data_IF_587768227000
#
_entry.id   IF_587768227000
#
_cell.length_a   1.000
_cell.length_b   1.000
_cell.length_c   1.000
_cell.angle_alpha   90.00
_cell.angle_beta   90.00
_cell.angle_gamma   90.00
#
_symmetry.space_group_name_H-M   'P 1'
#
loop_
_entity.id
_entity.type
_entity.pdbx_description
1 polymer ?
#
# COMPACT_ATOMS: atom_id res chain seq x y z
N UNK A 1 18.53 12.68 17.23
CA UNK A 1 17.21 13.89 17.80
C UNK A 1 15.92 13.84 17.80
N UNK A 2 15.49 13.69 19.53
CA UNK A 2 14.61 12.94 19.81
C UNK A 2 13.35 13.58 19.04
N UNK A 3 12.16 13.62 18.37
CA UNK A 3 11.22 14.43 18.08
C UNK A 3 9.82 14.35 18.94
N UNK A 4 9.25 15.78 19.63
CA UNK A 4 8.09 15.47 20.08
C UNK A 4 7.01 15.48 19.81
N UNK A 5 7.06 15.53 18.68
CA UNK A 5 5.74 15.43 17.03
C UNK A 5 6.40 14.56 16.12
N UNK A 6 5.35 13.88 15.66
CA UNK A 6 5.94 13.02 14.46
C UNK A 6 4.64 13.19 13.38
N UNK A 7 4.49 13.79 12.20
CA UNK A 7 3.65 14.16 11.03
C UNK A 7 3.72 12.63 10.60
N UNK A 8 2.41 12.27 9.82
CA UNK A 8 2.49 11.52 8.80
C UNK A 8 1.04 11.45 8.20
N UNK A 9 1.23 12.14 6.62
CA UNK A 9 0.13 12.64 5.86
C UNK A 9 0.17 11.39 4.49
N UNK A 10 -0.99 11.09 4.28
CA UNK A 10 -1.45 10.22 3.24
C UNK A 10 -2.31 10.96 1.89
N UNK A 11 -1.85 10.89 0.90
CA UNK A 11 -2.58 11.38 -0.17
C UNK A 11 -3.28 10.45 -0.65
N UNK A 12 -4.39 9.74 -1.53
CA UNK A 12 -4.66 9.00 -2.61
C UNK A 12 -5.79 9.80 -3.63
N UNK A 13 -5.22 8.99 -4.54
CA UNK A 13 -6.34 8.90 -5.59
C UNK A 13 -6.75 7.76 -6.41
N UNK A 14 -8.09 7.78 -6.10
CA UNK A 14 -8.67 6.40 -7.06
C UNK A 14 -9.45 6.69 -8.57
N UNK A 15 -9.23 5.78 -9.42
CA UNK A 15 -10.36 5.71 -10.59
C UNK A 15 -10.23 4.40 -10.44
N UNK A 16 -12.61 4.73 -10.78
CA UNK A 16 -13.20 3.23 -11.19
C UNK A 16 -13.30 3.35 -12.08
N UNK A 17 -13.99 2.02 -12.83
CA UNK A 17 -15.23 1.94 -13.65
C UNK A 17 -16.04 0.68 -13.58
N UNK A 18 -17.14 0.60 -14.31
CA UNK A 18 -18.03 -0.39 -13.93
C UNK A 18 -18.44 -0.73 -15.76
N UNK A 19 -18.15 -1.82 -16.31
CA UNK A 19 -19.21 -2.14 -17.36
C UNK A 19 -20.01 -3.20 -17.28
N UNK A 20 -21.14 -2.66 -18.19
CA UNK A 20 -22.63 -3.37 -17.66
C UNK A 20 -23.13 -3.36 -16.49
N UNK A 21 -22.63 -2.75 -14.81
CA UNK A 21 -22.01 -2.89 -13.45
C UNK A 21 -22.15 -4.67 -13.51
N UNK A 22 -21.34 -5.26 -14.33
CA UNK A 22 -21.00 -6.89 -14.33
C UNK A 22 -19.70 -6.85 -13.86
N UNK A 23 -18.70 -6.18 -15.17
CA UNK A 23 -17.01 -6.42 -14.97
C UNK A 23 -16.77 -4.77 -14.30
N UNK A 24 -15.94 -4.76 -13.96
CA UNK A 24 -15.11 -3.18 -12.74
C UNK A 24 -14.38 -3.75 -12.93
N UNK A 25 -13.57 -2.57 -11.93
CA UNK A 25 -12.46 -2.44 -11.40
C UNK A 25 -11.70 -0.66 -10.80
N UNK A 26 -10.26 -1.24 -10.42
CA UNK A 26 -10.00 0.44 -9.79
C UNK A 26 -8.89 0.97 -10.25
N UNK A 27 -8.06 1.64 -10.41
CA UNK A 27 -6.69 1.96 -10.09
C UNK A 27 -6.47 3.14 -9.12
N UNK A 28 -5.58 2.57 -8.02
CA UNK A 28 -5.60 3.76 -6.77
C UNK A 28 -4.14 4.35 -6.75
N UNK A 29 -3.69 5.42 -6.77
CA UNK A 29 -2.18 5.53 -6.59
C UNK A 29 -2.10 6.36 -5.13
N UNK A 30 -1.21 5.67 -4.20
CA UNK A 30 -1.21 5.73 -2.82
C UNK A 30 0.25 6.69 -2.66
N UNK A 31 0.37 7.74 -1.71
CA UNK A 31 1.75 8.27 -1.41
C UNK A 31 1.27 8.73 0.05
N UNK A 32 2.10 7.84 0.84
CA UNK A 32 2.36 8.26 2.40
C UNK A 32 3.64 8.77 2.68
N UNK A 33 4.06 10.05 3.36
CA UNK A 33 5.13 10.82 3.60
C UNK A 33 5.02 11.73 5.14
N UNK A 34 5.99 11.14 6.14
CA UNK A 34 5.96 11.31 7.06
C UNK A 34 7.26 12.33 7.98
N UNK A 35 7.67 12.60 9.16
CA UNK A 35 8.34 12.85 9.68
C UNK A 35 9.62 11.47 10.10
N UNK A 36 10.47 12.26 9.41
CA UNK A 36 12.13 11.49 9.90
C UNK A 36 12.17 11.34 11.18
N UNK A 37 12.25 10.00 12.20
CA UNK A 37 12.43 9.44 13.17
C UNK A 37 12.96 8.63 13.25
N UNK A 38 14.78 8.47 13.19
CA UNK A 38 15.53 7.16 13.28
C UNK A 38 15.45 6.33 15.01
N UNK A 39 15.15 7.28 16.11
CA UNK A 39 14.42 5.85 17.01
C UNK A 39 13.25 5.07 17.07
N UNK A 40 12.11 6.33 16.40
CA UNK A 40 10.85 5.51 15.91
C UNK A 40 10.80 4.27 15.07
N UNK A 41 12.12 4.69 13.76
CA UNK A 41 11.77 3.89 12.85
C UNK A 41 13.30 3.37 12.54
N UNK A 42 13.53 2.22 13.52
CA UNK A 42 15.05 2.17 14.12
C UNK A 42 15.66 1.28 12.59
N UNK A 43 16.48 1.84 12.36
CA UNK A 43 17.10 1.65 10.81
C UNK A 43 17.72 0.23 11.79
N UNK A 44 18.06 -1.38 10.84
CA UNK A 44 19.14 -2.15 11.82
C UNK A 44 17.70 -3.50 12.25
N UNK A 45 16.52 -3.02 11.79
CA UNK A 45 15.13 -4.20 12.44
C UNK A 45 15.03 -4.66 11.04
N UNK A 46 14.66 -6.17 10.87
CA UNK A 46 14.52 -6.24 9.36
C UNK A 46 13.32 -6.57 9.65
N UNK A 47 13.14 -5.95 8.65
CA UNK A 47 11.07 -5.90 8.33
C UNK A 47 10.45 -4.53 8.60
N UNK A 48 11.06 -4.10 9.92
CA UNK A 48 10.06 -3.06 10.56
C UNK A 48 10.72 -2.08 10.49
N UNK A 49 12.24 -1.80 9.98
CA UNK A 49 13.04 -0.94 10.14
C UNK A 49 12.85 -0.03 8.83
N UNK A 50 13.19 1.21 8.93
CA UNK A 50 13.70 1.97 7.53
C UNK A 50 15.16 2.53 7.47
N UNK A 51 15.89 2.07 6.34
CA UNK A 51 16.87 2.63 6.49
C UNK A 51 17.59 3.84 6.63
N UNK A 52 16.39 5.38 5.88
CA UNK A 52 16.43 6.20 6.54
C UNK A 52 15.85 7.18 7.24
N UNK A 53 15.30 6.13 7.81
CA UNK A 53 14.13 6.23 9.26
C UNK A 53 12.95 7.26 8.86
N UNK A 54 12.43 7.18 7.84
CA UNK A 54 11.12 7.47 7.46
C UNK A 54 10.24 6.78 7.50
N UNK A 55 8.53 7.05 7.33
CA UNK A 55 7.59 5.89 7.25
C UNK A 55 7.54 5.94 5.50
N UNK A 56 7.95 7.02 5.30
CA UNK A 56 7.34 6.65 3.32
C UNK A 56 6.35 5.79 2.77
N UNK A 57 5.53 5.60 2.44
CA UNK A 57 5.36 4.54 1.23
C UNK A 57 4.79 4.78 0.35
N UNK A 58 4.95 4.57 -1.06
CA UNK A 58 4.19 4.65 -2.32
C UNK A 58 3.88 3.50 -2.95
N UNK A 59 2.76 3.79 -3.47
CA UNK A 59 2.33 2.72 -4.56
C UNK A 59 0.93 2.71 -5.52
N UNK A 60 0.94 1.64 -5.86
CA UNK A 60 -0.57 1.45 -6.84
C UNK A 60 -1.31 0.27 -6.07
N UNK A 61 -2.71 0.43 -6.73
CA UNK A 61 -3.38 -0.82 -6.14
C UNK A 61 -4.21 -0.84 -7.48
N UNK A 62 -4.20 -2.40 -7.73
CA UNK A 62 -5.01 -2.32 -9.09
C UNK A 62 -5.72 -3.58 -8.70
N UNK A 63 -7.20 -3.09 -8.44
CA UNK A 63 -8.51 -4.03 -8.62
C UNK A 63 -9.40 -4.73 -9.44
N UNK A 64 -9.95 -5.93 -9.70
CA UNK A 64 -11.07 -5.88 -10.75
C UNK A 64 -11.70 -6.83 -9.94
N UNK A 65 -12.83 -6.79 -10.73
CA UNK A 65 -14.55 -7.28 -9.73
C UNK A 65 -15.18 -7.50 -11.28
N UNK A 66 -15.55 -8.76 -10.75
CA UNK A 66 -17.00 -9.18 -10.92
C UNK A 66 -18.18 -9.86 -10.30
N UNK A 67 -19.55 -9.64 -10.86
CA UNK A 67 -20.85 -9.56 -10.38
C UNK A 67 -21.36 -10.15 -10.87
N UNK A 68 -21.35 -11.42 -10.54
CA UNK A 68 -21.97 -12.51 -11.27
C UNK A 68 -23.94 -12.15 -10.65
N UNK A 69 -24.15 -12.12 -9.62
CA UNK A 69 -25.49 -12.22 -8.93
C UNK A 69 -25.35 -10.23 -8.04
N UNK A 70 -26.82 -9.66 -8.47
CA UNK A 70 -26.86 -8.08 -7.82
C UNK A 70 -26.52 -7.93 -6.03
N UNK A 71 -26.22 -9.65 -5.58
CA UNK A 71 -25.44 -9.11 -3.73
C UNK A 71 -24.42 -10.24 -3.84
N UNK A 72 -23.52 -10.40 -4.84
CA UNK A 72 -22.41 -10.87 -4.76
C UNK A 72 -21.03 -10.13 -5.85
N UNK A 73 -20.33 -9.72 -4.89
CA UNK A 73 -18.78 -9.42 -5.33
C UNK A 73 -17.82 -10.21 -5.57
N UNK A 74 -17.24 -11.02 -6.74
CA UNK A 74 -16.19 -11.41 -6.43
C UNK A 74 -14.84 -10.78 -6.91
N UNK A 75 -14.04 -10.21 -6.48
CA UNK A 75 -12.80 -9.34 -6.10
C UNK A 75 -11.37 -9.76 -6.48
N UNK A 76 -10.08 -9.19 -6.87
CA UNK A 76 -9.22 -9.76 -7.02
C UNK A 76 -8.56 -8.35 -7.05
N UNK A 77 -7.68 -7.56 -5.95
CA UNK A 77 -6.58 -6.80 -5.44
C UNK A 77 -5.35 -6.89 -5.36
N UNK A 78 -4.75 -6.06 -6.32
CA UNK A 78 -3.17 -6.39 -5.75
C UNK A 78 -2.73 -4.99 -6.05
N UNK A 79 -1.57 -5.14 -4.69
CA UNK A 79 -0.82 -3.80 -4.30
C UNK A 79 0.05 -3.72 -4.53
N UNK A 80 1.48 -3.23 -5.34
CA UNK A 80 2.22 -3.05 -5.77
C UNK A 80 3.22 -1.88 -5.12
N UNK A 81 4.38 -1.78 -3.84
CA UNK A 81 4.51 -0.91 -3.67
C UNK A 81 6.06 -0.09 -4.33
N UNK A 82 6.31 0.72 -4.44
CA UNK A 82 7.12 1.47 -5.46
C UNK A 82 8.30 2.07 -4.52
N UNK A 83 8.06 2.45 -2.92
CA UNK A 83 8.52 3.02 -2.16
C UNK A 83 8.21 2.27 -1.01
N UNK A 84 8.87 1.34 -0.13
CA UNK A 84 8.60 1.07 0.96
C UNK A 84 9.60 1.54 2.54
N UNK A 85 8.48 2.32 3.76
CA UNK A 85 9.10 2.75 4.85
C UNK A 85 10.74 3.97 4.37
N UNK A 86 9.99 4.15 3.56
CA UNK A 86 11.39 5.84 2.81
C UNK A 86 12.17 5.10 1.74
N UNK A 87 12.31 3.89 1.45
CA UNK A 87 13.11 3.33 -0.08
C UNK A 87 12.65 2.54 -1.08
N UNK A 88 13.16 2.84 -2.06
CA UNK A 88 12.35 1.69 -3.15
C UNK A 88 13.60 -0.23 -2.62
N UNK A 89 14.78 0.28 -3.02
CA UNK A 89 15.69 -1.01 -2.73
C UNK A 89 16.81 -0.84 -1.23
N UNK A 90 16.10 -2.06 -0.63
CA UNK A 90 17.16 -2.15 0.55
C UNK A 90 16.68 -1.21 1.57
N UNK A 91 15.07 -1.64 1.61
CA UNK A 91 14.75 -0.34 2.52
C UNK A 91 14.82 -0.63 3.96
N UNK A 92 15.27 -2.18 4.98
CA UNK A 92 15.60 -2.00 5.96
C UNK A 92 17.04 -2.13 6.36
N UNK A 93 17.54 -2.33 5.04
CA UNK A 93 19.26 -2.37 4.95
C UNK A 93 19.63 -3.83 5.37
N UNK A 94 18.88 -5.13 5.21
CA UNK A 94 18.96 -6.29 5.15
C UNK A 94 18.49 -7.17 3.91
N UNK A 95 18.25 -6.49 2.76
CA UNK A 95 18.26 -6.75 1.30
C UNK A 95 16.88 -7.21 1.20
N UNK A 96 15.73 -6.48 1.70
CA UNK A 96 14.39 -6.25 1.46
C UNK A 96 14.13 -5.07 0.46
N UNK A 97 13.52 -5.56 -1.13
CA UNK A 97 12.89 -4.38 -1.41
C UNK A 97 11.66 -4.05 -1.10
N UNK A 98 11.26 -2.88 -1.63
CA UNK A 98 10.21 -2.19 -1.66
C UNK A 98 8.97 -3.32 -2.19
N UNK A 99 9.45 -3.75 -3.56
CA UNK A 99 8.39 -4.98 -3.95
C UNK A 99 8.40 -6.34 -3.08
N UNK A 100 8.98 -6.64 -2.35
CA UNK A 100 8.82 -7.50 -1.41
C UNK A 100 7.44 -7.68 -0.24
N UNK A 101 7.06 -6.40 -0.28
CA UNK A 101 6.25 -6.54 0.16
C UNK A 101 4.76 -6.15 -0.37
N UNK A 102 5.06 -6.52 -2.01
CA UNK A 102 3.44 -6.25 -2.76
C UNK A 102 2.30 -7.36 -2.14
N UNK A 103 1.38 -7.10 -2.43
CA UNK A 103 0.08 -7.78 -1.69
C UNK A 103 -0.56 -8.72 -2.84
N UNK A 104 -1.34 -9.75 -2.90
CA UNK A 104 -2.52 -10.39 -3.54
C UNK A 104 -3.76 -10.41 -2.40
N UNK A 105 -4.99 -9.90 -3.01
CA UNK A 105 -5.95 -9.74 -2.06
C UNK A 105 -7.09 -10.64 -3.01
N UNK A 106 -7.54 -11.95 -2.70
CA UNK A 106 -8.59 -12.53 -3.33
C UNK A 106 -9.66 -12.82 -2.16
N UNK A 107 -11.09 -11.89 -2.62
CA UNK A 107 -12.25 -11.87 -1.95
C UNK A 107 -13.49 -12.26 -2.80
N UNK A 108 -14.87 -12.57 -1.71
CA UNK A 108 -16.10 -12.42 -2.01
C UNK A 108 -16.26 -11.60 -0.88
N UNK A 109 -17.75 -10.43 -1.78
CA UNK A 109 -18.12 -9.95 -1.07
C UNK A 109 -19.82 -10.25 -1.21
N UNK A 110 -20.76 -10.41 -0.12
CA UNK A 110 -22.20 -11.07 -0.20
C UNK A 110 -22.74 -9.31 0.47
N UNK A 111 -23.98 -9.37 -0.13
CA UNK A 111 -25.31 -8.75 1.03
C UNK A 111 -26.70 -9.51 1.15
N UNK A 112 -26.88 -10.18 2.20
CA UNK A 112 -28.38 -10.54 2.22
C UNK A 112 -29.36 -10.06 3.31
#
# INVERSE_FOLDING_TARGET
>A
MVHTHNLLDTGRITGSYFYKRKIGGSVQYFSTTGSQDPILYLAGTPVLGSRTGTPDNKGVVLELDFLPWLNTKLGVQYTLYTEFAGNSHNYDGFGRHASDNNTLFVFVWTAF
#
